data_IF_464645368023
#
_entry.id   IF_464645368023
#
_cell.length_a   1.000
_cell.length_b   1.000
_cell.length_c   1.000
_cell.angle_alpha   90.00
_cell.angle_beta   90.00
_cell.angle_gamma   90.00
#
_symmetry.space_group_name_H-M   'P 1'
#
loop_
_entity.id
_entity.type
_entity.pdbx_description
1 polymer ?
#
# COMPACT_ATOMS: atom_id res chain seq x y z
N UNK A 1 2.10 -24.84 -3.55
CA UNK A 1 2.40 -24.02 -2.24
C UNK A 1 2.82 -22.59 -3.22
N UNK A 2 2.33 -21.80 -2.90
CA UNK A 2 1.87 -20.27 -3.57
C UNK A 2 3.65 -19.80 -2.18
N UNK A 3 4.63 -19.01 -2.88
CA UNK A 3 5.50 -18.47 -2.14
C UNK A 3 5.38 -16.85 -2.39
N UNK A 4 4.03 -16.59 -2.05
CA UNK A 4 4.02 -15.21 -2.26
C UNK A 4 5.05 -14.03 -1.48
N UNK A 5 5.51 -13.45 -2.42
CA UNK A 5 6.78 -12.61 -1.69
C UNK A 5 6.19 -11.27 -1.18
N UNK A 6 6.84 -10.91 -0.58
CA UNK A 6 5.81 -9.47 0.45
C UNK A 6 6.92 -8.40 0.17
N UNK A 7 6.76 -7.48 -0.63
CA UNK A 7 8.06 -6.26 -0.39
C UNK A 7 7.33 -4.93 0.53
N UNK A 8 8.22 -4.34 1.49
CA UNK A 8 7.22 -3.83 2.84
C UNK A 8 8.07 -2.16 2.52
N UNK A 9 7.52 -1.48 2.37
CA UNK A 9 7.96 0.29 2.30
C UNK A 9 7.33 1.46 3.38
N UNK A 10 7.65 1.96 3.70
CA UNK A 10 7.79 3.21 4.93
C UNK A 10 6.72 4.05 4.89
N UNK A 11 6.50 4.76 3.54
CA UNK A 11 5.89 5.36 2.94
C UNK A 11 5.20 5.29 1.40
N UNK A 12 4.13 6.00 1.23
CA UNK A 12 3.78 5.83 -0.06
C UNK A 12 3.72 6.26 -1.36
N UNK A 13 5.28 7.41 -1.10
CA UNK A 13 6.13 7.51 -2.15
C UNK A 13 7.22 6.51 -2.69
N UNK A 14 7.53 5.67 -2.01
CA UNK A 14 8.18 4.27 -1.86
C UNK A 14 7.64 3.61 -2.67
N UNK A 15 6.41 3.14 -2.25
CA UNK A 15 4.75 2.27 -2.85
C UNK A 15 5.26 3.03 -4.55
N UNK A 16 4.69 3.78 -4.54
CA UNK A 16 4.50 4.43 -5.98
C UNK A 16 5.58 4.13 -6.80
N UNK A 17 6.84 4.63 -6.39
CA UNK A 17 8.46 4.51 -7.13
C UNK A 17 8.56 2.65 -7.67
N UNK A 18 7.97 1.96 -6.16
CA UNK A 18 8.72 0.37 -7.02
C UNK A 18 7.44 -0.06 -7.57
N UNK A 19 6.32 0.40 -7.81
CA UNK A 19 4.92 0.19 -8.58
C UNK A 19 5.46 0.61 -10.17
N UNK A 20 6.22 1.87 -9.96
CA UNK A 20 6.90 2.62 -11.66
C UNK A 20 7.82 1.72 -12.32
N UNK A 21 8.81 1.05 -11.20
CA UNK A 21 9.54 -0.09 -11.96
C UNK A 21 9.21 -0.91 -12.43
N UNK A 22 8.08 -1.82 -11.52
CA UNK A 22 7.94 -3.23 -11.58
C UNK A 22 6.49 -3.29 -11.19
N UNK A 23 5.26 -2.84 -11.65
CA UNK A 23 4.09 -3.04 -11.59
C UNK A 23 3.57 -4.70 -11.91
N UNK A 24 4.50 -4.74 -12.97
CA UNK A 24 3.74 -6.08 -13.47
C UNK A 24 4.31 -7.34 -12.50
N UNK A 25 4.89 -6.73 -11.00
CA UNK A 25 5.30 -7.71 -10.36
C UNK A 25 4.32 -8.06 -9.04
N UNK A 26 3.42 -7.14 -9.29
CA UNK A 26 2.34 -6.57 -7.99
C UNK A 26 1.35 -6.99 -8.24
N UNK A 27 0.43 -8.25 -7.78
CA UNK A 27 -0.98 -8.18 -7.85
C UNK A 27 -2.03 -7.49 -6.67
N UNK A 28 -1.33 -7.51 -5.57
CA UNK A 28 -2.08 -6.51 -4.46
C UNK A 28 -1.20 -5.35 -3.79
N UNK A 29 -1.68 -4.42 -3.73
CA UNK A 29 -1.00 -3.29 -2.55
C UNK A 29 -2.45 -3.57 -1.47
N UNK A 30 -1.03 -3.79 0.14
CA UNK A 30 -2.27 -3.17 1.25
C UNK A 30 -1.76 -2.19 1.99
N UNK A 31 -2.55 -1.30 2.36
CA UNK A 31 -2.26 0.04 2.90
C UNK A 31 -3.00 -0.11 3.83
N UNK A 32 -2.70 1.17 5.25
CA UNK A 32 -3.65 1.38 6.20
C UNK A 32 -3.89 2.85 5.44
N UNK A 33 -5.14 3.31 5.97
CA UNK A 33 -6.50 4.11 5.83
C UNK A 33 -5.26 5.64 6.13
N UNK A 34 -5.05 5.44 7.52
CA UNK A 34 -4.00 6.57 8.05
C UNK A 34 -1.98 6.41 7.89
N UNK A 35 -1.91 6.53 7.04
CA UNK A 35 -0.16 6.84 7.00
C UNK A 35 0.33 7.71 6.48
N UNK A 36 1.68 7.96 7.02
CA UNK A 36 2.09 9.20 6.87
C UNK A 36 2.14 10.37 5.74
N UNK A 37 1.65 11.74 5.82
CA UNK A 37 1.82 12.55 4.80
C UNK A 37 0.93 12.49 3.03
N UNK A 38 0.12 10.99 3.51
CA UNK A 38 -1.36 10.83 2.27
C UNK A 38 -1.85 9.74 3.00
N UNK A 39 -3.47 9.94 2.54
CA UNK A 39 -4.30 9.12 2.78
C UNK A 39 -4.04 7.86 1.81
N UNK A 40 -4.63 6.47 2.55
CA UNK A 40 -4.53 5.32 2.00
C UNK A 40 -5.65 5.85 0.91
N UNK A 41 -6.57 6.04 0.79
CA UNK A 41 -7.49 6.63 -0.65
C UNK A 41 -7.25 7.34 -1.72
N UNK A 42 -6.08 8.48 -0.67
CA UNK A 42 -5.51 9.54 -2.09
C UNK A 42 -4.30 7.88 -2.95
N UNK A 43 -3.89 7.44 -2.05
CA UNK A 43 -2.66 5.85 -2.75
C UNK A 43 -3.45 5.53 -3.66
N UNK A 44 -4.94 5.23 -2.93
CA UNK A 44 -5.29 3.57 -3.95
C UNK A 44 -5.88 4.54 -5.20
N UNK A 45 -6.36 5.78 -5.35
CA UNK A 45 -7.15 6.79 -6.62
C UNK A 45 -5.98 6.58 -7.79
N UNK A 46 -4.35 6.71 -7.05
CA UNK A 46 -3.09 6.75 -8.03
C UNK A 46 -2.86 5.69 -8.25
N UNK A 47 -2.98 4.61 -7.66
CA UNK A 47 -2.72 3.29 -8.06
C UNK A 47 -3.91 3.11 -9.30
N UNK A 48 -4.87 3.01 -8.70
CA UNK A 48 -5.96 2.61 -9.94
C UNK A 48 -6.07 3.44 -11.33
N UNK A 49 -5.59 4.73 -11.49
CA UNK A 49 -4.91 5.44 -12.27
C UNK A 49 -3.90 5.40 -13.05
N UNK A 50 -2.77 5.12 -12.68
CA UNK A 50 -2.07 4.40 -13.60
C UNK A 50 -1.43 2.81 -13.42
N UNK A 51 -1.92 1.94 -12.51
CA UNK A 51 -1.69 0.86 -12.48
C UNK A 51 -2.58 -0.30 -12.60
N UNK A 52 -2.77 -1.18 -13.43
CA UNK A 52 -4.11 -2.17 -12.98
C UNK A 52 -3.83 -3.13 -12.10
N UNK A 53 -3.99 -2.73 -10.60
CA UNK A 53 -3.67 -3.08 -9.30
C UNK A 53 -4.48 -3.10 -8.16
N UNK A 54 -5.10 -4.11 -7.79
CA UNK A 54 -6.07 -4.00 -6.79
C UNK A 54 -5.06 -3.97 -5.30
N UNK A 55 -6.14 -2.52 -4.70
CA UNK A 55 -5.56 -2.03 -3.23
C UNK A 55 -6.59 -2.30 -2.26
N UNK A 56 -6.25 -2.64 -1.45
CA UNK A 56 -6.68 -3.53 0.18
C UNK A 56 -6.80 -2.04 1.19
N UNK A 57 -7.52 -1.27 1.62
CA UNK A 57 -7.26 -0.41 2.72
C UNK A 57 -8.03 -0.97 3.72
N UNK A 58 -7.08 -1.16 5.09
CA UNK A 58 -7.39 -1.80 5.86
C UNK A 58 -7.18 -0.75 6.80
N UNK A 59 -8.33 -0.21 8.17
CA UNK A 59 -8.45 0.52 9.01
C UNK A 59 -7.45 0.23 10.25
N UNK A 60 -6.66 -0.02 10.65
CA UNK A 60 -5.69 -1.30 11.71
C UNK A 60 -5.43 0.37 12.86
N UNK A 61 -6.69 0.15 13.88
CA UNK A 61 -6.94 0.96 15.12
C UNK A 61 -6.43 -0.21 15.99
N UNK A 62 -5.48 -0.84 16.19
CA UNK A 62 -5.08 -0.80 17.37
C UNK A 62 -3.85 -0.36 18.42
N UNK A 63 -4.55 0.98 19.18
CA UNK A 63 -3.95 1.97 19.97
C UNK A 63 -3.78 1.09 21.35
N UNK A 64 -3.12 0.52 22.11
CA UNK A 64 -2.83 0.14 23.10
C UNK A 64 -1.86 1.59 23.79
N UNK A 65 -2.59 2.22 24.43
CA UNK A 65 -2.67 3.07 25.26
C UNK A 65 -2.05 2.51 26.64
N UNK A 66 -0.22 2.99 27.03
CA UNK A 66 -0.09 2.69 28.27
C UNK A 66 -0.48 4.48 29.22
N UNK A 67 -0.70 4.23 30.30
CA UNK A 67 -0.89 5.15 31.70
C UNK A 67 0.61 6.10 31.53
#
# INVERSE_FOLDING_TARGET
MRTDRVVTVKNAKDALCILQIRADKFDLVVTDVHIPEMNGFELQRVIDKEFDISVVCEFLILYVLKK
#
